data_IF_466625637776
#
_entry.id   IF_466625637776
#
_cell.length_a   1.000
_cell.length_b   1.000
_cell.length_c   1.000
_cell.angle_alpha   90.00
_cell.angle_beta   90.00
_cell.angle_gamma   90.00
#
_symmetry.space_group_name_H-M   'P 1'
#
loop_
_entity.id
_entity.type
_entity.pdbx_description
1 polymer ?
#
# COMPACT_ATOMS: atom_id res chain seq x y z
N UNK A 1 -7.42 -16.41 -20.10
CA UNK A 1 -6.73 -15.40 -19.20
C UNK A 1 -6.84 -14.32 -18.68
N UNK A 2 -8.25 -14.27 -17.64
CA UNK A 2 -7.99 -13.30 -16.69
C UNK A 2 -8.69 -13.97 -15.44
N UNK A 3 -8.01 -14.27 -14.58
CA UNK A 3 -8.08 -14.09 -12.89
C UNK A 3 -6.84 -14.04 -12.64
N UNK A 4 -7.02 -11.92 -11.90
CA UNK A 4 -6.36 -11.59 -11.42
C UNK A 4 -5.91 -12.12 -10.19
N UNK A 5 -4.90 -13.27 -9.70
CA UNK A 5 -4.84 -13.43 -8.30
C UNK A 5 -4.58 -12.61 -6.88
N UNK A 6 -5.21 -11.67 -7.08
CA UNK A 6 -5.26 -10.91 -5.72
C UNK A 6 -6.03 -11.26 -4.48
N UNK A 7 -6.10 -12.50 -4.50
CA UNK A 7 -6.77 -13.46 -3.02
C UNK A 7 -6.19 -14.53 -2.98
N UNK A 8 -5.54 -14.82 -2.11
CA UNK A 8 -4.86 -16.28 -1.89
C UNK A 8 -4.43 -15.94 -0.22
N UNK A 9 -5.41 -15.89 0.31
CA UNK A 9 -4.61 -16.07 2.05
C UNK A 9 -4.09 -17.31 2.48
N UNK A 10 -1.99 -17.31 2.66
CA UNK A 10 -2.01 -17.72 3.53
C UNK A 10 -0.61 -17.15 3.92
N UNK A 11 -0.81 -17.44 5.20
CA UNK A 11 -0.25 -16.50 6.48
C UNK A 11 1.66 -16.98 6.94
N UNK A 12 2.01 -17.44 5.77
CA UNK A 12 3.67 -17.87 5.85
C UNK A 12 4.61 -17.72 4.54
N UNK A 13 4.47 -17.08 3.85
CA UNK A 13 4.99 -16.30 2.35
C UNK A 13 4.10 -15.25 1.43
N UNK A 14 4.95 -14.15 2.00
CA UNK A 14 4.25 -12.65 1.15
C UNK A 14 4.71 -12.69 0.15
N UNK A 15 4.90 -13.40 -1.27
CA UNK A 15 5.89 -12.91 -2.55
C UNK A 15 5.17 -11.50 -2.91
N UNK A 16 5.63 -10.81 -2.82
CA UNK A 16 5.27 -9.53 -2.73
C UNK A 16 6.72 -8.99 -4.17
N UNK A 17 5.87 -8.14 -5.21
CA UNK A 17 7.45 -7.81 -6.00
C UNK A 17 8.04 -6.63 -5.14
N UNK A 18 9.47 -6.65 -5.58
CA UNK A 18 10.65 -5.40 -5.29
C UNK A 18 9.88 -4.26 -5.97
N UNK A 19 8.80 -3.89 -6.45
CA UNK A 19 8.35 -2.61 -6.52
C UNK A 19 7.91 -1.64 -5.41
N UNK A 20 8.66 -0.64 -5.20
CA UNK A 20 8.17 0.62 -4.55
C UNK A 20 7.00 1.68 -5.07
N UNK A 21 6.27 1.22 -4.56
CA UNK A 21 4.43 1.60 -4.79
C UNK A 21 4.08 1.98 -3.35
N UNK A 22 4.56 2.62 -2.53
CA UNK A 22 4.20 3.49 -1.23
C UNK A 22 2.67 3.12 -1.14
N UNK A 23 1.95 3.12 0.28
CA UNK A 23 0.28 3.31 0.92
C UNK A 23 0.61 3.46 2.12
N UNK A 24 -0.75 3.96 2.74
CA UNK A 24 -0.78 4.38 3.47
C UNK A 24 -1.72 3.54 4.47
N UNK A 25 -1.65 2.71 5.13
CA UNK A 25 -2.63 1.98 5.83
C UNK A 25 -3.06 2.67 7.06
N UNK A 26 -4.70 2.29 7.06
CA UNK A 26 -5.46 2.44 8.07
C UNK A 26 -4.89 2.58 9.18
N UNK A 27 -4.01 2.09 9.81
CA UNK A 27 -3.23 1.81 10.56
C UNK A 27 -1.97 3.73 11.22
N UNK A 28 -2.18 3.83 9.98
CA UNK A 28 -0.75 5.16 9.76
C UNK A 28 0.44 4.91 9.29
N UNK A 29 0.67 3.33 9.35
CA UNK A 29 2.07 3.44 9.26
C UNK A 29 1.26 3.26 7.26
N UNK A 30 3.00 3.74 6.56
CA UNK A 30 3.09 3.75 5.24
C UNK A 30 4.03 1.83 5.14
N UNK A 31 3.47 1.60 3.84
CA UNK A 31 3.61 0.09 3.51
C UNK A 31 4.33 0.26 2.22
N UNK A 32 5.52 -0.31 1.95
CA UNK A 32 6.45 -0.32 0.50
C UNK A 32 5.56 -0.40 -0.69
N UNK A 33 4.50 -1.66 -0.59
CA UNK A 33 3.74 -1.58 -1.70
C UNK A 33 2.22 -1.96 -0.98
N UNK A 34 1.22 -2.23 -2.23
CA UNK A 34 -0.11 -2.65 -1.67
C UNK A 34 0.12 -4.63 -0.79
N UNK A 35 1.01 -5.08 -1.75
CA UNK A 35 0.93 -6.32 -1.47
C UNK A 35 1.75 -6.68 0.31
N UNK A 36 2.93 -5.61 0.28
CA UNK A 36 3.31 -5.69 1.79
C UNK A 36 2.05 -5.09 2.95
N UNK A 37 0.94 -4.36 2.33
CA UNK A 37 0.25 -3.80 3.35
C UNK A 37 -0.90 -4.78 3.86
N UNK A 38 -1.40 -5.75 2.25
CA UNK A 38 -1.53 -6.92 2.50
C UNK A 38 -1.24 -8.15 3.33
N UNK A 39 -0.18 -8.25 3.40
CA UNK A 39 0.99 -9.43 3.59
C UNK A 39 0.68 -8.76 5.37
N UNK A 40 0.54 -7.80 5.78
CA UNK A 40 0.70 -7.55 7.38
C UNK A 40 -0.87 -7.04 8.11
N UNK A 41 -2.14 -7.53 7.03
CA UNK A 41 -3.33 -8.07 7.30
C UNK A 41 -3.76 -6.56 7.33
N UNK A 42 -3.31 -5.86 6.34
CA UNK A 42 -3.71 -4.48 6.08
C UNK A 42 -4.68 -4.40 4.77
N UNK A 43 -5.51 -4.68 4.47
CA UNK A 43 -6.38 -4.80 3.59
C UNK A 43 -6.96 -3.26 3.17
N UNK A 44 -7.02 -2.25 3.84
CA UNK A 44 -7.42 -0.70 4.03
C UNK A 44 -6.06 0.06 3.60
N UNK A 45 -6.01 0.10 2.55
CA UNK A 45 -5.06 1.51 2.17
C UNK A 45 -5.39 2.29 1.09
N UNK A 46 -4.40 3.51 1.16
CA UNK A 46 -4.22 4.90 0.74
C UNK A 46 -3.43 4.72 -0.52
N UNK A 47 -3.23 4.98 -1.90
CA UNK A 47 -2.04 4.99 -2.68
C UNK A 47 -1.49 6.57 -2.01
N UNK A 48 0.29 6.41 -1.75
CA UNK A 48 1.07 7.25 -1.52
C UNK A 48 1.24 7.46 0.41
N UNK A 49 2.55 8.08 0.33
CA UNK A 49 2.94 7.57 1.57
C UNK A 49 1.71 8.47 2.80
N UNK A 50 1.78 7.78 3.68
CA UNK A 50 1.06 8.21 5.36
C UNK A 50 1.73 10.11 4.94
N UNK A 51 0.30 10.80 4.33
CA UNK A 51 1.03 12.21 5.21
C UNK A 51 0.34 12.64 6.55
N UNK A 52 1.00 12.94 7.21
CA UNK A 52 1.05 13.95 8.09
C UNK A 52 0.46 14.92 7.74
N UNK A 53 -0.63 14.89 8.06
CA UNK A 53 -1.77 16.64 7.33
C UNK A 53 -1.18 17.00 7.08
N UNK A 54 0.27 17.80 6.94
CA UNK A 54 0.91 18.86 6.40
C UNK A 54 1.55 19.25 5.50
N UNK A 55 1.45 17.67 4.54
CA UNK A 55 2.21 17.79 3.18
C UNK A 55 1.49 17.21 2.21
N UNK A 56 0.33 17.88 2.23
CA UNK A 56 -0.13 18.35 0.71
C UNK A 56 0.99 19.29 0.10
N UNK A 57 2.03 18.36 -0.41
CA UNK A 57 2.91 19.53 -1.44
C UNK A 57 2.43 20.30 -2.12
N UNK A 58 1.80 21.61 -2.03
CA UNK A 58 1.56 22.39 -3.10
C UNK A 58 1.72 22.00 -4.78
N UNK A 59 1.13 21.32 -5.08
CA UNK A 59 0.46 20.85 -6.65
C UNK A 59 -0.55 21.68 -6.57
N UNK A 60 -0.38 22.59 -7.71
CA UNK A 60 -1.20 23.91 -8.14
C UNK A 60 -0.97 25.19 -7.31
N UNK A 61 -0.03 25.87 -6.71
CA UNK A 61 0.65 27.32 -7.26
C UNK A 61 0.67 27.41 -8.43
N UNK A 62 -0.13 27.69 -9.54
CA UNK A 62 -0.04 28.65 -10.27
C UNK A 62 -1.37 29.74 -10.61
#
# INVERSE_FOLDING_TARGET
>A
MFETPLSGKNNSNCICTEEYNPVCGCNGKTYGNACEAECHGITRYKKGHAHNSGEALNKLRN
#
